data_IF_606115310329
#
_entry.id   IF_606115310329
#
_cell.length_a   1.000
_cell.length_b   1.000
_cell.length_c   1.000
_cell.angle_alpha   90.00
_cell.angle_beta   90.00
_cell.angle_gamma   90.00
#
_symmetry.space_group_name_H-M   'P 1'
#
loop_
_entity.id
_entity.type
_entity.pdbx_description
1 polymer ?
#
# COMPACT_ATOMS: atom_id res chain seq x y z
N UNK A 1 -13.89 -14.64 -11.41
CA UNK A 1 -13.81 -13.08 -9.96
C UNK A 1 -13.67 -12.08 -10.49
N UNK A 2 -14.58 -11.36 -9.66
CA UNK A 2 -14.07 -9.58 -9.86
C UNK A 2 -13.07 -9.28 -9.42
N UNK A 3 -12.55 -8.24 -10.10
CA UNK A 3 -11.32 -7.31 -9.45
C UNK A 3 -12.00 -6.45 -8.87
N UNK A 4 -11.92 -5.72 -7.54
CA UNK A 4 -13.04 -5.13 -7.00
C UNK A 4 -12.49 -3.91 -7.33
N UNK A 5 -13.27 -2.80 -7.83
CA UNK A 5 -13.54 -1.40 -9.04
C UNK A 5 -12.00 -0.68 -7.60
N UNK A 6 -11.58 -0.74 -6.96
CA UNK A 6 -10.86 0.13 -6.42
C UNK A 6 -9.02 -0.40 -6.85
N UNK A 7 -9.29 -1.27 -7.39
CA UNK A 7 -7.85 -1.63 -8.30
C UNK A 7 -7.71 -1.46 -9.22
N UNK A 8 -8.92 -0.84 -10.31
CA UNK A 8 -9.10 -0.33 -11.31
C UNK A 8 -8.49 1.13 -11.47
N UNK A 9 -8.18 1.99 -10.28
CA UNK A 9 -7.75 3.25 -10.14
C UNK A 9 -6.66 3.75 -8.85
N UNK A 10 -6.33 4.81 -9.08
CA UNK A 10 -5.31 4.82 -7.80
C UNK A 10 -6.21 5.19 -6.70
N UNK A 11 -5.38 4.50 -5.50
CA UNK A 11 -5.68 4.11 -3.98
C UNK A 11 -5.69 5.46 -3.29
N UNK A 12 -6.70 5.85 -2.56
CA UNK A 12 -5.97 6.42 -0.96
C UNK A 12 -5.51 5.61 -0.19
N UNK A 13 -4.91 7.32 0.82
CA UNK A 13 -4.44 6.37 1.92
C UNK A 13 -5.22 5.44 2.80
N UNK A 14 -6.57 6.21 3.17
CA UNK A 14 -7.46 4.97 3.33
C UNK A 14 -8.08 3.83 2.74
N UNK A 15 -8.32 3.90 1.51
CA UNK A 15 -7.67 2.75 0.54
C UNK A 15 -7.04 1.30 0.76
N UNK A 16 -5.37 1.54 0.88
CA UNK A 16 -4.42 1.37 1.09
C UNK A 16 -4.84 0.83 2.63
N UNK A 17 -5.01 1.46 3.55
CA UNK A 17 -5.35 1.03 5.16
C UNK A 17 -5.69 -0.14 5.39
N UNK A 18 -7.21 0.14 4.40
CA UNK A 18 -8.38 -1.15 4.46
C UNK A 18 -7.69 -2.57 4.08
N UNK A 19 -6.93 -2.49 2.70
CA UNK A 19 -6.77 -3.65 2.12
C UNK A 19 -5.53 -4.30 2.78
N UNK A 20 -4.73 -3.22 3.42
CA UNK A 20 -3.22 -4.10 4.46
C UNK A 20 -4.28 -4.57 5.90
N UNK A 21 -5.29 -3.81 6.57
CA UNK A 21 -5.61 -3.79 7.55
C UNK A 21 -4.93 -2.74 8.69
N UNK A 22 -4.49 -1.76 8.13
CA UNK A 22 -3.27 -1.07 8.85
C UNK A 22 -4.14 0.08 9.52
N UNK A 23 -3.57 0.76 9.84
CA UNK A 23 -3.75 2.66 9.64
C UNK A 23 -3.47 3.47 9.01
N UNK A 24 -4.09 4.66 8.26
CA UNK A 24 -3.42 5.31 7.61
C UNK A 24 -1.84 6.35 8.05
N UNK A 25 -1.99 6.47 9.43
CA UNK A 25 -0.76 6.70 9.81
C UNK A 25 0.57 5.67 9.11
N UNK A 26 0.46 4.10 9.66
CA UNK A 26 1.45 3.22 9.30
C UNK A 26 1.30 3.56 7.76
N UNK A 27 0.21 3.49 6.81
CA UNK A 27 0.80 3.77 5.39
C UNK A 27 1.59 4.90 4.98
N UNK A 28 1.11 6.10 5.69
CA UNK A 28 2.18 7.10 5.83
C UNK A 28 3.26 6.66 6.74
N UNK A 29 3.45 5.96 7.49
CA UNK A 29 4.98 5.46 7.65
C UNK A 29 5.68 5.02 6.56
N UNK A 30 5.22 3.97 5.69
CA UNK A 30 5.53 3.37 4.60
C UNK A 30 5.97 4.70 3.89
N UNK A 31 5.11 5.28 3.35
CA UNK A 31 5.48 6.97 2.46
C UNK A 31 6.94 7.40 2.70
N UNK A 32 6.94 7.93 4.13
CA UNK A 32 8.08 8.00 4.85
C UNK A 32 9.65 7.09 4.53
N UNK A 33 9.07 6.12 4.72
CA UNK A 33 10.17 4.70 4.33
C UNK A 33 10.93 4.61 3.43
N UNK A 34 10.05 5.20 2.04
CA UNK A 34 9.96 4.55 0.91
C UNK A 34 9.56 3.80 -0.09
N UNK A 35 8.51 2.83 1.02
CA UNK A 35 8.21 1.14 0.50
C UNK A 35 6.66 1.89 -0.40
N UNK A 36 6.10 2.86 0.03
CA UNK A 36 5.17 3.43 -1.38
C UNK A 36 5.52 5.01 -1.77
N UNK A 37 5.25 4.95 -3.04
CA UNK A 37 5.52 6.57 -3.20
C UNK A 37 4.18 6.78 -3.70
N UNK A 38 3.55 7.69 -3.97
CA UNK A 38 2.52 8.82 -4.19
C UNK A 38 2.60 8.51 -5.77
N UNK A 39 1.68 8.35 -6.33
CA UNK A 39 1.87 8.37 -7.86
C UNK A 39 1.30 9.83 -8.69
N UNK A 40 0.49 10.49 -7.39
CA UNK A 40 -0.15 11.77 -7.52
C UNK A 40 -0.36 12.04 -6.57
N UNK A 41 -0.21 13.70 -6.41
CA UNK A 41 -0.99 14.55 -5.30
C UNK A 41 -1.90 15.49 -5.32
N UNK A 42 -2.74 15.57 -4.76
CA UNK A 42 -3.68 16.48 -5.02
C UNK A 42 -3.02 17.93 -4.84
N UNK A 43 -3.58 18.98 -5.04
CA UNK A 43 -2.86 20.41 -4.77
C UNK A 43 -3.35 20.87 -3.08
N UNK A 44 -4.76 20.11 -2.65
CA UNK A 44 -4.94 19.78 -1.25
C UNK A 44 -3.63 18.89 -0.12
N UNK A 45 -2.60 18.18 -0.83
CA UNK A 45 -2.28 17.23 -0.62
C UNK A 45 -2.18 15.93 -0.23
N UNK A 46 -4.01 15.22 -0.89
CA UNK A 46 -3.62 13.87 -0.71
C UNK A 46 -3.28 13.28 -1.70
N UNK A 47 -2.71 12.38 -1.10
CA UNK A 47 -2.08 11.10 -1.94
C UNK A 47 -2.95 10.51 -2.34
N UNK A 48 -2.59 9.75 -3.95
CA UNK A 48 -2.62 8.75 -4.71
C UNK A 48 -1.54 7.34 -4.68
N UNK A 49 -1.94 6.40 -4.44
CA UNK A 49 -1.06 4.73 -4.62
C UNK A 49 -2.08 4.17 -6.12
N UNK A 50 -0.43 3.92 -6.76
CA UNK A 50 -1.15 3.06 -7.72
C UNK A 50 -1.41 1.61 -7.62
N UNK A 51 -2.60 0.83 -7.92
CA UNK A 51 -2.78 -0.96 -7.39
C UNK A 51 -1.48 -1.47 -7.86
N UNK A 52 -0.65 -1.06 -8.82
CA UNK A 52 -0.22 -2.01 -8.57
C UNK A 52 1.44 -1.82 -7.62
N UNK A 53 1.47 -0.66 -7.34
CA UNK A 53 2.67 -0.64 -5.95
C UNK A 53 1.87 -1.21 -4.49
N UNK A 54 0.90 -0.95 -4.45
CA UNK A 54 0.16 -1.76 -2.99
C UNK A 54 0.36 -3.55 -3.70
N UNK A 55 0.11 -3.90 -5.06
CA UNK A 55 0.20 -5.41 -4.77
C UNK A 55 1.79 -5.92 -4.60
N UNK A 56 2.55 -5.02 -5.23
CA UNK A 56 4.22 -5.27 -5.30
C UNK A 56 4.56 -5.21 -3.29
N UNK A 57 4.03 -4.35 -2.90
CA UNK A 57 4.20 -4.39 -1.19
C UNK A 57 3.44 -5.26 -0.37
N UNK A 58 2.09 -5.98 -0.80
CA UNK A 58 1.84 -7.18 -0.25
C UNK A 58 2.42 -8.16 -0.94
N UNK A 59 3.12 -8.39 -1.96
CA UNK A 59 3.73 -9.76 -2.28
C UNK A 59 4.89 -9.58 -1.38
N UNK A 60 5.87 -8.23 -1.54
CA UNK A 60 6.59 -8.39 -0.60
C UNK A 60 6.51 -8.30 1.01
N UNK A 61 5.42 -8.01 1.86
CA UNK A 61 5.29 -8.43 3.34
C UNK A 61 4.84 -9.89 3.47
N UNK A 62 4.50 -10.34 3.06
CA UNK A 62 3.85 -12.12 2.78
C UNK A 62 5.31 -12.80 2.69
N UNK A 63 6.66 -12.12 1.46
CA UNK A 63 7.81 -13.09 1.60
C UNK A 63 8.31 -12.47 3.14
N UNK A 64 8.23 -11.58 3.64
CA UNK A 64 9.17 -11.26 5.02
C UNK A 64 8.97 -11.73 6.21
N UNK A 65 7.70 -13.38 5.97
CA UNK A 65 7.23 -14.00 7.19
C UNK A 65 7.81 -15.04 7.12
N UNK A 66 8.84 -15.87 5.87
CA UNK A 66 9.87 -17.02 5.56
C UNK A 66 10.96 -16.64 6.32
N UNK A 67 11.47 -15.86 7.10
CA UNK A 67 12.82 -15.33 7.66
C UNK A 67 13.22 -15.73 8.61
N UNK A 68 12.49 -16.40 9.58
CA UNK A 68 12.05 -16.31 11.13
C UNK A 68 12.40 -17.57 11.85
N UNK A 69 13.05 -18.54 11.11
CA UNK A 69 13.82 -19.84 12.02
C UNK A 69 14.78 -20.08 11.30
N UNK A 70 16.54 -19.93 11.77
CA UNK A 70 17.43 -21.01 11.33
C UNK A 70 18.34 -20.68 12.78
N UNK A 71 18.35 -22.55 12.68
CA UNK A 71 18.88 -22.92 14.18
C UNK A 71 20.37 -22.03 14.64
#
# INVERSE_FOLDING_TARGET
MSIPEIWSSPLRPGDVAEVFGVTTSTVNAWVREGRLSPVLVTPGGHRRFAPGQVQDLMAAMNHQEEGGDQP
#
